data_IF_180140784365
#
_entry.id   IF_180140784365
#
_cell.length_a   1.000
_cell.length_b   1.000
_cell.length_c   1.000
_cell.angle_alpha   90.00
_cell.angle_beta   90.00
_cell.angle_gamma   90.00
#
_symmetry.space_group_name_H-M   'P 1'
#
loop_
_entity.id
_entity.type
_entity.pdbx_description
1 polymer ?
#
# COMPACT_ATOMS: atom_id res chain seq x y z
N UNK A 1 5.45 2.94 8.29
CA UNK A 1 5.07 1.40 7.71
C UNK A 1 4.15 0.78 8.98
N UNK A 2 3.59 0.33 9.02
CA UNK A 2 2.30 -0.90 10.20
C UNK A 2 2.78 -2.29 9.65
N UNK A 3 2.41 -2.43 8.97
CA UNK A 3 2.48 -3.32 8.39
C UNK A 3 2.34 -3.96 6.95
N UNK A 4 2.67 -5.25 6.66
CA UNK A 4 2.74 -5.71 5.35
C UNK A 4 2.75 -7.59 4.93
N UNK A 5 1.47 -7.80 3.89
CA UNK A 5 1.17 -8.57 3.58
C UNK A 5 1.29 -9.26 2.58
N UNK A 6 1.53 -10.53 2.05
CA UNK A 6 1.94 -10.32 -0.07
C UNK A 6 0.33 -11.51 -0.39
N UNK A 7 -0.29 -11.19 1.02
CA UNK A 7 -1.91 -11.72 0.10
C UNK A 7 -2.83 -11.14 0.51
N UNK A 8 -3.15 -10.02 0.21
CA UNK A 8 -3.85 -8.65 -0.11
C UNK A 8 -5.42 -8.85 -0.39
N UNK A 9 -5.44 -9.94 -1.59
CA UNK A 9 -6.82 -10.22 -1.80
C UNK A 9 -7.37 -9.71 -2.89
N UNK A 10 -6.38 -9.49 -3.90
CA UNK A 10 -6.67 -8.10 -5.22
C UNK A 10 -6.28 -9.61 -6.05
N UNK A 11 -7.47 -9.55 -7.18
CA UNK A 11 -7.20 -10.58 -8.37
C UNK A 11 -6.62 -9.05 -9.66
N UNK A 12 -6.75 -8.00 -9.12
CA UNK A 12 -6.17 -6.92 -10.10
C UNK A 12 -4.89 -7.05 -9.97
N UNK A 13 -4.17 -7.11 -11.80
CA UNK A 13 -2.74 -6.62 -12.08
C UNK A 13 -2.45 -5.32 -11.40
N UNK A 14 -3.36 -4.26 -11.55
CA UNK A 14 -3.06 -3.19 -11.21
C UNK A 14 -2.73 -2.13 -9.68
N UNK A 15 -1.43 -1.89 -9.79
CA UNK A 15 -1.05 -1.03 -8.37
C UNK A 15 -2.22 -0.44 -7.93
N UNK A 16 -2.39 -0.11 -6.92
CA UNK A 16 -3.57 1.10 -6.05
C UNK A 16 -3.14 1.78 -5.39
N UNK A 17 -3.58 2.64 -4.67
CA UNK A 17 -3.37 3.38 -3.16
C UNK A 17 -5.13 3.66 -2.60
N UNK A 18 -5.31 3.46 -1.30
CA UNK A 18 -5.99 3.21 -0.65
C UNK A 18 -6.19 4.37 0.33
N UNK A 19 -7.30 4.53 0.96
CA UNK A 19 -6.94 5.43 2.20
C UNK A 19 -9.02 4.70 2.99
N UNK A 20 -8.61 4.66 4.49
CA UNK A 20 -10.03 4.15 4.94
C UNK A 20 -9.69 5.44 6.51
N UNK A 21 -11.00 5.94 6.47
CA UNK A 21 -10.50 6.91 7.87
C UNK A 21 -10.85 6.42 9.18
N UNK A 22 -11.58 5.37 9.04
CA UNK A 22 -11.17 4.77 10.19
C UNK A 22 -11.16 3.29 10.79
N UNK A 23 -11.42 2.35 11.61
CA UNK A 23 -10.86 1.14 12.11
C UNK A 23 -12.15 0.26 11.53
N UNK A 24 -13.11 0.62 11.29
CA UNK A 24 -14.52 0.14 10.92
C UNK A 24 -14.31 0.03 9.86
N UNK A 25 -14.46 1.62 8.80
CA UNK A 25 -13.89 1.03 7.29
C UNK A 25 -12.40 0.39 6.81
N UNK A 26 -11.72 0.15 7.75
CA UNK A 26 -10.80 -0.60 7.63
C UNK A 26 -10.67 -2.22 7.44
N UNK A 27 -11.47 -2.54 9.09
CA UNK A 27 -12.05 -3.55 8.88
C UNK A 27 -12.44 -4.55 8.43
N UNK A 28 -13.96 -3.54 7.78
CA UNK A 28 -15.03 -4.09 6.59
C UNK A 28 -13.83 -4.50 5.14
N UNK A 29 -13.36 -3.27 4.92
CA UNK A 29 -12.03 -4.61 3.68
C UNK A 29 -11.09 -5.16 4.00
N UNK A 30 -10.63 -5.66 5.32
CA UNK A 30 -9.74 -6.27 6.05
C UNK A 30 -10.52 -8.36 5.48
N UNK A 31 -11.71 -7.96 6.25
CA UNK A 31 -12.58 -8.87 5.92
C UNK A 31 -13.11 -9.16 4.50
N UNK A 32 -13.35 -8.61 3.85
CA UNK A 32 -13.76 -8.66 2.52
C UNK A 32 -12.61 -9.17 1.53
N UNK A 33 -11.22 -8.57 1.55
CA UNK A 33 -10.29 -9.43 1.22
C UNK A 33 -9.52 -10.42 1.78
N UNK A 34 -9.78 -10.47 3.35
CA UNK A 34 -9.36 -11.99 4.04
C UNK A 34 -7.50 -11.85 4.17
N UNK A 35 -7.31 -11.16 4.38
CA UNK A 35 -5.88 -10.30 5.18
C UNK A 35 -5.95 -10.68 6.61
N UNK A 36 -4.99 -11.52 6.85
CA UNK A 36 -4.51 -12.52 8.19
C UNK A 36 -4.15 -11.53 8.67
N UNK A 37 -3.08 -10.85 8.24
CA UNK A 37 -2.07 -10.14 8.71
C UNK A 37 -2.42 -8.41 8.88
N UNK A 38 -3.42 -8.02 8.85
CA UNK A 38 -3.82 -6.85 9.21
C UNK A 38 -5.09 -6.73 10.10
N UNK A 39 -4.89 -5.84 11.12
CA UNK A 39 -6.44 -5.78 12.24
C UNK A 39 -7.02 -4.30 11.89
N UNK A 40 -8.16 -4.41 12.19
CA UNK A 40 -9.09 -2.78 11.99
C UNK A 40 -7.88 -1.91 13.33
N UNK A 41 -7.12 -2.73 14.18
CA UNK A 41 -6.81 -1.50 15.53
C UNK A 41 -5.30 -0.96 14.80
N UNK A 42 -5.02 -1.41 13.18
CA UNK A 42 -3.91 -0.69 13.11
C UNK A 42 -3.96 1.29 12.25
N UNK A 43 -5.85 1.04 12.00
CA UNK A 43 -5.61 2.42 11.89
C UNK A 43 -5.72 3.69 12.71
N UNK A 44 -4.73 4.19 12.64
CA UNK A 44 -5.11 5.40 13.61
C UNK A 44 -6.21 6.44 13.82
N UNK A 45 -6.38 7.22 14.44
CA UNK A 45 -7.72 8.27 14.29
C UNK A 45 -7.75 9.28 13.25
N UNK A 46 -6.11 8.92 12.67
CA UNK A 46 -6.30 9.76 10.83
C UNK A 46 -6.41 8.72 10.44
N UNK A 47 -6.56 7.47 10.39
CA UNK A 47 -6.99 6.72 8.92
C UNK A 47 -5.91 5.62 9.15
N UNK A 48 -5.50 5.04 8.00
CA UNK A 48 -4.64 4.11 7.42
C UNK A 48 -4.73 4.23 5.76
N UNK A 49 -3.34 4.41 4.80
CA UNK A 49 -3.18 4.59 3.78
C UNK A 49 -2.59 2.96 3.37
N UNK A 50 -3.26 2.23 2.61
CA UNK A 50 -2.79 0.56 1.96
C UNK A 50 -2.18 1.24 0.41
N UNK A 51 -1.10 0.29 0.30
CA UNK A 51 -0.61 0.74 -0.72
C UNK A 51 -0.17 -0.96 -1.45
N UNK A 52 -1.01 -1.22 -3.26
CA UNK A 52 -1.25 -2.30 -3.40
C UNK A 52 -0.52 -2.64 -4.24
N UNK A 53 0.61 -3.54 -4.19
CA UNK A 53 1.06 -4.00 -6.00
C UNK A 53 0.24 -4.31 -6.82
N UNK A 54 -0.90 -5.05 -6.73
CA UNK A 54 -1.47 -5.59 -7.95
C UNK A 54 -1.12 -7.17 -7.51
N UNK A 55 -1.22 -8.11 -8.08
CA UNK A 55 -1.33 -9.50 -8.05
C UNK A 55 -0.27 -9.95 -9.27
N UNK A 56 0.66 -10.79 -8.92
CA UNK A 56 1.73 -11.17 -9.21
C UNK A 56 1.96 -12.74 -9.63
N UNK A 57 2.31 -13.20 -10.69
CA UNK A 57 2.67 -14.79 -10.75
C UNK A 57 2.91 -15.29 -10.04
N UNK A 58 4.29 -14.72 -8.87
CA UNK A 58 5.00 -15.41 -8.31
C UNK A 58 5.48 -15.02 -6.82
N UNK A 59 6.11 -15.69 -6.39
CA UNK A 59 7.03 -14.81 -5.19
C UNK A 59 7.76 -13.62 -5.89
N UNK A 60 8.80 -12.93 -4.84
CA UNK A 60 9.89 -11.68 -4.95
C UNK A 60 9.44 -11.10 -5.56
N UNK A 61 8.28 -10.55 -5.38
CA UNK A 61 7.74 -9.30 -5.74
C UNK A 61 7.16 -8.52 -4.40
N UNK A 62 7.78 -7.64 -3.81
CA UNK A 62 7.13 -6.57 -2.65
C UNK A 62 7.12 -5.14 -3.09
N UNK A 63 7.25 -4.24 -2.13
CA UNK A 63 6.90 -3.15 -1.63
C UNK A 63 7.45 -2.78 -0.62
N UNK A 64 8.67 -1.75 -0.83
CA UNK A 64 8.75 -1.15 0.70
C UNK A 64 8.93 0.72 0.43
N UNK A 65 8.53 1.06 1.76
CA UNK A 65 8.19 2.60 1.77
C UNK A 65 9.49 2.98 1.92
N UNK A 66 9.89 3.93 1.25
CA UNK A 66 11.17 5.45 1.40
C UNK A 66 10.83 6.23 1.89
N UNK A 67 10.89 6.79 3.14
CA UNK A 67 10.45 7.91 3.77
C UNK A 67 11.52 9.00 3.54
N UNK A 68 12.36 8.97 2.70
CA UNK A 68 13.36 9.51 2.21
C UNK A 68 12.63 10.51 0.91
N UNK A 69 12.01 9.85 0.40
CA UNK A 69 10.94 10.59 -0.86
C UNK A 69 9.88 10.27 -0.55
N UNK A 70 9.52 10.49 0.74
CA UNK A 70 7.93 10.75 1.04
C UNK A 70 7.77 12.45 1.70
N UNK A 71 7.00 12.97 1.14
CA UNK A 71 7.01 14.78 1.14
C UNK A 71 5.27 15.25 1.31
N UNK A 72 5.21 16.11 2.01
CA UNK A 72 3.74 16.72 1.63
C UNK A 72 4.09 18.14 0.63
N UNK A 73 3.50 18.54 -0.09
CA UNK A 73 3.58 19.45 -0.95
C UNK A 73 1.81 20.00 -1.35
N UNK A 74 1.35 21.11 -1.56
CA UNK A 74 0.44 21.61 -2.01
C UNK A 74 -0.65 20.86 -2.06
N UNK A 75 -0.88 20.43 -0.68
CA UNK A 75 -1.98 19.86 -0.31
C UNK A 75 -2.36 18.28 -0.78
N UNK A 76 -0.57 17.57 -0.91
CA UNK A 76 -0.39 16.78 -2.05
C UNK A 76 0.72 16.20 -1.31
N UNK A 77 -0.07 14.61 0.08
CA UNK A 77 1.04 13.36 -0.10
C UNK A 77 1.50 12.91 -0.84
N UNK A 78 2.90 12.61 -1.28
CA UNK A 78 3.52 11.59 -2.18
C UNK A 78 4.43 10.94 -1.20
N UNK A 79 4.29 9.63 -1.64
CA UNK A 79 4.69 8.47 -0.79
C UNK A 79 6.03 7.35 -1.65
N UNK A 80 7.23 8.00 -1.24
CA UNK A 80 7.69 7.34 -2.17
C UNK A 80 7.90 5.79 -1.43
N UNK A 81 8.29 4.70 -2.57
CA UNK A 81 7.91 3.32 -2.30
C UNK A 81 9.07 2.69 -3.20
N UNK A 82 9.83 1.37 -3.08
CA UNK A 82 10.45 1.05 -3.33
C UNK A 82 9.89 -0.75 -4.11
N UNK A 83 9.53 -0.55 -5.34
CA UNK A 83 8.94 -1.74 -6.21
C UNK A 83 10.07 -2.28 -6.72
N UNK A 84 9.80 -3.94 -5.98
CA UNK A 84 10.80 -5.21 -6.10
C UNK A 84 10.41 -5.88 -6.91
N UNK A 85 11.07 -6.36 -7.93
CA UNK A 85 10.98 -7.61 -8.67
C UNK A 85 11.72 -8.56 -8.83
N UNK A 86 11.60 -9.91 -8.56
CA UNK A 86 12.68 -10.80 -8.45
C UNK A 86 13.73 -10.50 -9.48
N UNK A 87 14.76 -10.90 -9.32
CA UNK A 87 16.00 -11.34 -10.44
C UNK A 87 15.32 -12.76 -11.04
N UNK A 88 15.79 -12.51 -12.47
CA UNK A 88 15.54 -13.22 -13.71
C UNK A 88 15.75 -15.01 -13.44
N UNK A 89 17.32 -14.58 -12.01
CA UNK A 89 17.58 -16.30 -12.29
C UNK A 89 17.18 -16.58 -10.80
N UNK A 90 16.53 -15.64 -10.04
CA UNK A 90 16.13 -16.25 -8.71
C UNK A 90 15.07 -17.16 -8.79
N UNK A 91 15.48 -18.24 -7.54
CA UNK A 91 14.30 -19.20 -7.41
C UNK A 91 13.09 -18.28 -6.37
N UNK A 92 11.88 -18.84 -6.72
CA UNK A 92 10.64 -17.83 -6.15
C UNK A 92 9.85 -19.00 -6.18
N UNK A 93 8.95 -18.86 -5.46
CA UNK A 93 7.64 -19.80 -5.23
C UNK A 93 6.24 -19.73 -6.82
N UNK A 94 5.89 -20.59 -6.64
CA UNK A 94 4.65 -20.56 -8.23
C UNK A 94 3.29 -20.02 -7.67
N UNK A 95 3.40 -19.26 -6.64
CA UNK A 95 2.05 -19.39 -6.19
C UNK A 95 1.86 -17.60 -6.44
N UNK A 96 0.44 -17.47 -6.49
CA UNK A 96 0.16 -16.12 -6.64
C UNK A 96 0.25 -15.30 -5.67
N UNK A 97 0.79 -14.09 -5.79
CA UNK A 97 1.03 -13.07 -5.03
C UNK A 97 0.30 -11.52 -5.02
N UNK A 98 -0.22 -11.05 -3.81
CA UNK A 98 -0.79 -9.60 -3.99
C UNK A 98 -0.18 -9.27 -3.31
N UNK A 99 1.11 -8.41 -2.79
CA UNK A 99 1.67 -7.66 -1.61
C UNK A 99 0.78 -6.49 -1.55
N UNK A 100 0.95 -6.05 -0.62
CA UNK A 100 0.05 -4.38 0.00
C UNK A 100 1.28 -3.94 0.98
N UNK A 101 1.11 -2.74 1.85
CA UNK A 101 1.24 -2.47 2.77
C UNK A 101 0.29 -1.44 3.46
N UNK A 102 0.09 -1.47 4.65
CA UNK A 102 -0.20 -0.51 5.47
C UNK A 102 0.71 0.39 6.14
N UNK A 103 0.07 1.74 6.02
CA UNK A 103 0.96 3.02 6.45
C UNK A 103 0.32 4.04 6.88
N UNK A 104 0.61 4.33 8.43
CA UNK A 104 0.55 5.38 9.55
C UNK A 104 0.34 6.82 8.33
N UNK A 105 -0.75 7.49 8.03
CA UNK A 105 -0.39 8.74 7.45
C UNK A 105 -0.11 9.88 8.58
N UNK A 106 0.81 10.13 7.70
CA UNK A 106 2.02 11.04 8.65
C UNK A 106 1.43 12.38 8.82
N UNK A 107 1.80 13.14 9.95
CA UNK A 107 1.14 14.79 10.44
C UNK A 107 1.31 15.60 9.36
N UNK A 108 0.11 16.06 9.15
CA UNK A 108 -0.05 17.59 8.36
C UNK A 108 -1.27 17.47 7.36
N UNK A 109 -1.29 18.24 6.70
CA UNK A 109 -2.85 18.40 6.25
C UNK A 109 -2.21 18.45 4.33
N UNK A 110 -3.04 17.35 3.93
CA UNK A 110 -2.89 16.89 2.51
C UNK A 110 -4.17 16.15 2.17
N UNK A 111 -5.23 16.76 1.10
CA UNK A 111 -6.99 15.87 0.85
C UNK A 111 -6.14 14.83 -0.41
N UNK A 112 -5.29 14.89 -0.90
CA UNK A 112 -4.46 13.89 -2.10
C UNK A 112 -3.41 12.87 -1.72
N UNK A 113 -3.48 11.41 -2.08
CA UNK A 113 -2.57 11.23 -1.38
C UNK A 113 -1.84 10.14 -2.96
N UNK A 114 -0.10 10.25 -3.06
CA UNK A 114 0.16 9.77 -4.62
C UNK A 114 1.26 8.85 -3.75
N UNK A 115 1.33 7.42 -4.49
CA UNK A 115 2.06 6.48 -4.78
C UNK A 115 2.81 6.95 -5.73
N UNK A 116 4.34 6.57 -5.64
CA UNK A 116 5.22 6.87 -6.69
C UNK A 116 6.39 5.47 -6.53
N UNK A 117 6.63 4.58 -7.30
CA UNK A 117 8.11 4.19 -7.29
C UNK A 117 9.22 4.61 -7.28
N UNK A 118 10.39 3.73 -7.09
CA UNK A 118 11.54 4.21 -7.42
C UNK A 118 11.97 5.76 -8.56
N UNK A 119 11.40 5.04 -9.41
CA UNK A 119 11.56 5.85 -10.96
C UNK A 119 10.95 7.27 -10.46
N UNK A 120 10.08 7.27 -9.82
CA UNK A 120 9.17 8.41 -10.16
C UNK A 120 7.73 8.46 -10.68
N UNK A 121 7.37 6.80 -10.93
CA UNK A 121 6.27 6.71 -11.58
C UNK A 121 4.98 6.67 -10.97
N UNK A 122 3.73 7.07 -11.38
CA UNK A 122 2.99 7.21 -10.67
C UNK A 122 2.23 5.55 -10.24
N UNK A 123 1.92 4.97 -8.93
CA UNK A 123 1.63 3.57 -8.59
C UNK A 123 0.26 3.60 -8.16
N UNK A 124 -0.20 5.05 -7.51
CA UNK A 124 -1.57 4.90 -7.19
C UNK A 124 -2.01 6.45 -6.63
N UNK A 125 -3.30 6.60 -6.62
CA UNK A 125 -3.83 8.04 -5.67
C UNK A 125 -5.27 7.49 -4.57
N UNK A 126 -5.40 8.12 -3.66
CA UNK A 126 -6.31 8.34 -3.29
C UNK A 126 -7.18 10.06 -2.50
N UNK A 127 -7.92 9.76 -2.54
CA UNK A 127 -8.47 10.57 -1.87
C UNK A 127 -8.87 10.70 -0.44
N UNK A 128 -8.39 12.00 0.37
CA UNK A 128 -8.84 11.80 1.87
C UNK A 128 -9.72 12.63 2.02
N UNK A 129 -11.26 12.38 2.46
CA UNK A 129 -12.48 12.52 2.47
C UNK A 129 -12.59 13.42 3.97
N UNK A 130 -12.08 14.57 4.02
CA UNK A 130 -12.49 15.27 5.25
C UNK A 130 -13.08 16.04 5.35
#
# INVERSE_FOLDING_TARGET
MISESQYCGTTSQDSNALYFANANAFGNWIDYRRIGEFQPGMASPDGVIVVEMGQRPTGGYSVALDKSRTAIENDTLTIGMEWKAPRLDAAVSQALIASCVAIRPPAGEYDTVRVVDQLGNLRGEARIGR
#
